data_IF_151507418400
#
_entry.id   IF_151507418400
#
_cell.length_a   1.000
_cell.length_b   1.000
_cell.length_c   1.000
_cell.angle_alpha   90.00
_cell.angle_beta   90.00
_cell.angle_gamma   90.00
#
_symmetry.space_group_name_H-M   'P 1'
#
loop_
_entity.id
_entity.type
_entity.pdbx_description
1 polymer ?
#
# COMPACT_ATOMS: atom_id res chain seq x y z
N UNK A 1 4.29 -11.06 -5.56
CA UNK A 1 2.75 -10.83 -5.15
C UNK A 1 2.28 -10.94 -6.49
N UNK A 2 0.90 -11.77 -7.16
CA UNK A 2 0.19 -11.09 -7.78
C UNK A 2 -0.97 -10.67 -7.10
N UNK A 3 -1.36 -9.25 -7.63
CA UNK A 3 -2.39 -8.77 -7.30
C UNK A 3 -3.65 -9.49 -7.87
N UNK A 4 -4.59 -9.79 -6.97
CA UNK A 4 -5.86 -10.77 -7.50
C UNK A 4 -6.38 -9.44 -8.46
N UNK A 5 -6.69 -10.81 -9.97
CA UNK A 5 -7.38 -10.13 -10.57
C UNK A 5 -9.20 -9.58 -10.44
N UNK A 6 -9.87 -10.08 -9.57
CA UNK A 6 -11.08 -10.03 -9.02
C UNK A 6 -11.36 -8.62 -8.02
N UNK A 7 -9.84 -8.09 -6.97
CA UNK A 7 -9.76 -6.68 -6.81
C UNK A 7 -9.40 -6.16 -7.69
N UNK A 8 -9.14 -5.86 -9.03
CA UNK A 8 -9.07 -4.94 -9.57
C UNK A 8 -9.78 -4.83 -11.15
N UNK A 9 -10.76 -5.88 -11.24
CA UNK A 9 -12.19 -5.32 -12.41
C UNK A 9 -12.96 -4.71 -11.63
N UNK A 10 -13.34 -4.75 -10.46
CA UNK A 10 -14.26 -3.91 -10.06
C UNK A 10 -14.06 -2.04 -9.70
N UNK A 11 -12.66 -2.50 -9.49
CA UNK A 11 -12.46 -0.92 -8.77
C UNK A 11 -12.38 -0.08 -9.82
N UNK A 12 -13.30 0.78 -9.39
CA UNK A 12 -13.61 2.06 -9.87
C UNK A 12 -12.44 3.66 -9.56
N UNK A 13 -12.12 3.50 -8.93
CA UNK A 13 -10.88 4.56 -8.22
C UNK A 13 -9.60 4.50 -9.17
N UNK A 14 -8.82 5.63 -8.67
CA UNK A 14 -7.54 5.71 -9.88
C UNK A 14 -6.59 5.02 -9.49
N UNK A 15 -6.08 3.68 -9.75
CA UNK A 15 -5.25 2.67 -9.48
C UNK A 15 -3.60 3.23 -9.12
N UNK A 16 -3.38 4.34 -9.93
CA UNK A 16 -2.40 5.55 -9.81
C UNK A 16 -2.61 6.02 -8.47
N UNK A 17 -3.22 6.36 -7.56
CA UNK A 17 -3.32 7.16 -6.59
C UNK A 17 -2.94 5.72 -5.37
N UNK A 18 -3.81 4.99 -6.23
CA UNK A 18 -3.10 3.40 -4.89
C UNK A 18 -1.59 2.78 -4.66
N UNK A 19 -1.70 3.25 -6.37
CA UNK A 19 0.05 2.60 -6.26
C UNK A 19 0.79 3.83 -5.29
N UNK A 20 0.44 4.83 -5.78
CA UNK A 20 1.27 6.51 -5.02
C UNK A 20 1.17 6.29 -3.22
N UNK A 21 0.25 6.16 -2.87
CA UNK A 21 0.13 5.87 -1.03
C UNK A 21 0.89 4.21 -1.05
N UNK A 22 0.78 3.60 -1.76
CA UNK A 22 1.09 2.09 -1.26
C UNK A 22 3.15 2.10 -1.76
N UNK A 23 3.39 3.29 -2.69
CA UNK A 23 5.13 3.42 -2.41
C UNK A 23 5.69 4.37 -1.17
N UNK A 24 4.67 5.54 -1.12
CA UNK A 24 4.77 5.92 -0.22
C UNK A 24 5.17 5.29 1.39
N UNK A 25 4.36 4.56 1.55
CA UNK A 25 4.19 3.47 3.14
C UNK A 25 5.50 2.82 2.93
N UNK A 26 5.83 2.08 1.87
CA UNK A 26 6.96 1.26 1.61
C UNK A 26 7.96 1.97 1.89
N UNK A 27 8.33 2.60 1.66
CA UNK A 27 9.42 3.80 2.26
C UNK A 27 9.50 4.21 3.45
N UNK A 28 8.34 4.16 4.08
CA UNK A 28 7.99 4.39 5.79
C UNK A 28 8.78 3.66 6.31
N UNK A 29 8.00 2.37 5.99
CA UNK A 29 8.14 0.77 6.56
C UNK A 29 9.33 0.20 6.06
N UNK A 30 10.16 0.66 5.12
CA UNK A 30 11.52 0.42 4.60
C UNK A 30 12.42 1.22 5.82
N UNK A 31 12.14 1.88 6.78
CA UNK A 31 13.54 2.11 7.58
C UNK A 31 13.57 1.70 8.71
N UNK A 32 15.01 1.25 9.24
CA UNK A 32 14.74 0.71 10.52
C UNK A 32 13.84 1.02 11.90
N UNK A 33 12.66 -0.05 12.25
CA UNK A 33 12.77 0.16 13.74
C UNK A 33 10.95 0.75 13.46
N UNK A 34 10.88 1.67 11.57
CA UNK A 34 9.24 1.76 11.35
C UNK A 34 8.49 0.30 11.31
N UNK A 35 9.11 -0.97 10.12
CA UNK A 35 8.46 -1.95 9.87
C UNK A 35 8.00 -2.96 11.23
N UNK A 36 6.65 -2.83 11.79
CA UNK A 36 5.84 -3.60 12.16
C UNK A 36 5.83 -5.62 12.39
N UNK A 37 5.57 -5.69 13.26
CA UNK A 37 4.87 -7.79 13.51
C UNK A 37 4.25 -8.06 12.46
N UNK A 38 3.49 -7.49 11.54
CA UNK A 38 2.97 -7.92 10.40
C UNK A 38 3.56 -8.07 9.27
N UNK A 39 4.94 -7.24 9.47
CA UNK A 39 5.81 -7.08 7.87
C UNK A 39 6.79 -8.53 8.56
N UNK A 40 7.42 -8.17 9.59
CA UNK A 40 7.86 -9.93 10.39
C UNK A 40 7.31 -10.83 9.74
N UNK A 41 5.87 -11.03 10.25
CA UNK A 41 5.12 -12.22 9.52
C UNK A 41 5.03 -12.47 8.32
N UNK A 42 5.09 -11.09 7.32
CA UNK A 42 4.76 -11.03 6.04
C UNK A 42 6.54 -11.81 5.27
N UNK A 43 7.36 -12.09 5.63
CA UNK A 43 8.66 -12.58 5.39
C UNK A 43 9.59 -11.08 4.92
N UNK A 44 9.33 -10.15 5.39
CA UNK A 44 9.90 -9.26 5.06
C UNK A 44 9.60 -8.25 3.73
N UNK A 45 8.32 -9.06 3.44
CA UNK A 45 7.74 -8.28 2.29
C UNK A 45 6.36 -7.12 2.00
N UNK A 46 7.06 -6.43 2.28
CA UNK A 46 6.84 -4.83 2.35
C UNK A 46 5.55 -3.91 1.71
N UNK A 47 6.31 -4.08 0.25
CA UNK A 47 5.48 -4.16 -1.04
C UNK A 47 3.98 -4.76 -0.57
N UNK A 48 3.82 -5.98 -0.57
CA UNK A 48 2.59 -6.77 -0.39
C UNK A 48 2.05 -6.60 0.87
N UNK A 49 2.67 -5.88 1.69
CA UNK A 49 1.97 -6.02 2.88
C UNK A 49 1.16 -4.58 2.43
N UNK A 50 1.76 -3.50 2.03
CA UNK A 50 1.15 -1.93 1.93
C UNK A 50 0.52 -1.91 0.66
N UNK A 51 0.59 -2.77 -0.30
CA UNK A 51 -0.87 -3.23 -1.32
C UNK A 51 -1.65 -3.43 -0.97
N UNK A 52 -2.04 -4.46 -0.06
CA UNK A 52 -3.01 -5.30 0.76
C UNK A 52 -3.25 -3.86 1.57
N UNK A 53 -2.81 -3.11 2.02
CA UNK A 53 -3.53 -1.89 3.29
C UNK A 53 -4.30 -1.12 1.90
N UNK A 54 -3.51 -0.70 0.58
CA UNK A 54 -3.95 0.37 0.21
C UNK A 54 -5.69 -0.24 -0.35
N UNK A 55 -5.48 -1.70 -0.78
CA UNK A 55 -6.72 -2.16 -1.86
C UNK A 55 -8.08 -2.33 -0.43
N UNK A 56 -7.13 -2.62 0.89
CA UNK A 56 -8.58 -2.70 1.68
C UNK A 56 -8.90 -1.41 2.40
N UNK A 57 -8.16 -0.52 2.32
CA UNK A 57 -8.58 1.19 2.58
C UNK A 57 -7.98 1.30 3.57
N UNK A 58 -6.88 0.62 4.03
CA UNK A 58 -6.30 0.98 5.83
C UNK A 58 -5.57 2.65 5.12
N UNK A 59 -4.67 2.41 4.33
CA UNK A 59 -3.91 3.61 3.74
C UNK A 59 -4.72 3.95 2.72
N UNK A 60 -4.90 5.73 2.56
CA UNK A 60 -5.85 6.24 1.03
C UNK A 60 -4.72 7.54 0.77
N UNK A 61 -4.63 7.69 -0.21
CA UNK A 61 -3.99 8.94 -1.28
C UNK A 61 -4.92 10.21 -1.07
N UNK A 62 -3.81 11.24 -0.23
CA UNK A 62 -4.52 12.60 0.07
C UNK A 62 -3.90 13.60 -0.99
N UNK A 63 -4.51 14.14 -1.55
CA UNK A 63 -3.82 14.70 -2.37
C UNK A 63 -3.29 15.77 -1.36
N UNK A 64 -1.92 16.84 -1.90
CA UNK A 64 -1.36 17.40 -1.46
C UNK A 64 -2.52 19.13 -1.92
N UNK A 65 -3.23 19.25 -1.09
CA UNK A 65 -3.68 20.87 -1.55
C UNK A 65 -2.70 21.86 -1.88
N UNK A 66 -2.40 22.24 -3.08
CA UNK A 66 -1.86 23.16 -3.46
C UNK A 66 -2.68 24.74 -2.82
N UNK A 67 -2.40 24.81 -1.78
CA UNK A 67 -2.63 26.22 -0.87
C UNK A 67 -1.72 27.18 -1.38
#
# INVERSE_FOLDING_TARGET
MSIPLNSLIDYKGNIYEITCVAIKEAIILSNPGCGGKEIEENNGKIVSEVLTRALTGEIHFEPVDLQ
#
